data_IF_761761110486
#
_entry.id   IF_761761110486
#
_cell.length_a   1.000
_cell.length_b   1.000
_cell.length_c   1.000
_cell.angle_alpha   90.00
_cell.angle_beta   90.00
_cell.angle_gamma   90.00
#
_symmetry.space_group_name_H-M   'P 1'
#
loop_
_entity.id
_entity.type
_entity.pdbx_description
1 polymer ?
#
# COMPACT_ATOMS: atom_id res chain seq x y z
N UNK A 1 0.70 9.56 23.72
CA UNK A 1 0.32 8.84 22.34
C UNK A 1 -0.92 9.63 21.86
N UNK A 2 -0.53 10.48 21.14
CA UNK A 2 -2.30 11.06 20.18
C UNK A 2 -2.94 10.44 19.02
N UNK A 3 -3.59 10.93 19.02
CA UNK A 3 -4.92 9.76 18.07
C UNK A 3 -4.16 9.84 16.75
N UNK A 4 -3.85 10.93 16.10
CA UNK A 4 -3.14 10.97 14.94
C UNK A 4 -1.72 9.64 14.71
N UNK A 5 -0.73 9.45 16.24
CA UNK A 5 -0.19 8.87 16.14
C UNK A 5 -0.67 6.99 16.40
N UNK A 6 -1.56 7.65 16.47
CA UNK A 6 -2.45 5.94 17.08
C UNK A 6 -2.98 4.93 15.75
N UNK A 7 -3.90 6.00 14.80
CA UNK A 7 -4.33 5.60 13.60
C UNK A 7 -3.21 5.22 12.97
N UNK A 8 -2.24 6.54 12.70
CA UNK A 8 -1.04 6.21 11.60
C UNK A 8 -0.52 4.45 11.75
N UNK A 9 -0.10 4.01 13.40
CA UNK A 9 0.32 2.98 13.74
C UNK A 9 -0.50 1.63 13.29
N UNK A 10 -1.98 2.05 13.33
CA UNK A 10 -2.80 0.99 12.99
C UNK A 10 -2.91 0.72 11.70
N UNK A 11 -2.98 1.98 11.19
CA UNK A 11 -2.85 1.88 9.24
C UNK A 11 -1.30 1.07 9.10
N UNK A 12 -0.38 1.30 9.36
CA UNK A 12 0.76 1.17 9.29
C UNK A 12 0.95 -0.43 9.64
N UNK A 13 0.32 -1.31 10.66
CA UNK A 13 0.25 -2.38 11.21
C UNK A 13 -0.38 -3.10 10.22
N UNK A 14 -2.00 -2.71 9.62
CA UNK A 14 -2.51 -3.15 8.54
C UNK A 14 -2.14 -3.78 7.23
N UNK A 15 -1.88 -2.73 6.77
CA UNK A 15 -0.94 -2.57 5.54
C UNK A 15 0.25 -3.35 4.97
N UNK A 16 0.71 -3.73 6.07
CA UNK A 16 1.93 -4.41 6.48
C UNK A 16 1.69 -5.78 6.51
N UNK A 17 0.53 -6.50 7.30
CA UNK A 17 0.10 -7.41 7.21
C UNK A 17 -0.54 -8.44 6.13
N UNK A 18 -0.60 -9.84 6.29
CA UNK A 18 -0.59 -10.81 4.92
C UNK A 18 -1.76 -9.80 4.17
N UNK A 19 -3.21 -9.50 5.19
CA UNK A 19 -4.20 -9.79 4.25
C UNK A 19 -4.20 -7.89 3.61
N UNK A 20 -3.09 -7.25 4.24
CA UNK A 20 -3.30 -5.36 3.38
C UNK A 20 -2.79 -5.74 2.41
N UNK A 21 -2.04 -6.94 1.95
CA UNK A 21 -0.94 -7.00 1.08
C UNK A 21 -1.91 -7.87 -0.43
N UNK A 22 -2.58 -8.76 0.46
CA UNK A 22 -3.69 -9.39 -0.58
C UNK A 22 -4.68 -8.26 -0.66
N UNK A 23 -5.22 -7.62 -0.13
CA UNK A 23 -5.92 -6.28 -0.76
C UNK A 23 -5.60 -5.38 -1.46
N UNK A 24 -4.15 -5.03 -1.61
CA UNK A 24 -3.56 -4.07 -2.55
C UNK A 24 -3.28 -5.03 -3.77
N UNK A 25 -3.18 -6.36 -4.04
CA UNK A 25 -3.03 -7.08 -4.93
C UNK A 25 -4.58 -7.39 -5.47
N UNK A 26 -5.56 -7.48 -4.88
CA UNK A 26 -6.59 -7.20 -5.21
C UNK A 26 -7.69 -5.74 -6.08
N UNK A 27 -7.19 -5.24 -5.36
CA UNK A 27 -6.90 -3.62 -5.84
C UNK A 27 -6.32 -3.70 -7.22
N UNK A 28 -5.05 -3.90 -7.45
CA UNK A 28 -4.53 -3.70 -8.24
C UNK A 28 -5.06 -4.56 -9.31
N UNK A 29 -6.16 -5.48 -9.93
CA UNK A 29 -6.24 -6.66 -10.37
C UNK A 29 -7.23 -6.19 -11.21
N UNK A 30 -8.12 -5.10 -10.45
CA UNK A 30 -8.90 -4.28 -10.50
C UNK A 30 -9.09 -2.91 -11.36
N UNK A 31 -7.80 -2.64 -11.33
CA UNK A 31 -7.59 -1.81 -12.23
C UNK A 31 -7.18 -0.46 -11.15
N UNK A 32 -7.33 -0.40 -9.80
CA UNK A 32 -7.13 0.53 -8.95
C UNK A 32 -5.61 1.13 -8.52
N UNK A 33 -5.07 1.30 -9.28
CA UNK A 33 -3.11 1.31 -9.18
C UNK A 33 -3.12 2.96 -8.48
N UNK A 34 -4.12 3.61 -8.52
CA UNK A 34 -3.65 5.32 -8.13
C UNK A 34 -3.81 5.13 -6.55
N UNK A 35 -4.79 4.59 -6.21
CA UNK A 35 -5.43 4.00 -4.76
C UNK A 35 -3.86 2.92 -4.16
N UNK A 36 -3.63 2.10 -4.73
CA UNK A 36 -2.43 1.16 -4.35
C UNK A 36 -1.20 2.19 -4.66
N UNK A 37 -0.94 2.83 -5.45
CA UNK A 37 0.17 3.77 -5.01
C UNK A 37 0.06 4.96 -4.15
N UNK A 38 -1.18 5.80 -3.77
CA UNK A 38 -1.23 6.37 -2.67
C UNK A 38 -0.87 5.62 -1.31
N UNK A 39 -1.28 4.54 -1.10
CA UNK A 39 -1.29 3.79 -0.21
C UNK A 39 0.32 3.09 0.35
N UNK A 40 1.18 2.76 -1.01
CA UNK A 40 2.39 2.37 -1.16
C UNK A 40 3.31 3.85 -0.86
N UNK A 41 3.02 4.90 -1.25
CA UNK A 41 3.32 6.10 -0.81
C UNK A 41 3.68 6.55 0.45
N UNK A 42 2.19 6.58 1.09
CA UNK A 42 1.80 6.48 2.75
C UNK A 42 2.96 5.42 3.36
N UNK A 43 3.22 4.26 3.19
CA UNK A 43 4.00 3.38 3.59
C UNK A 43 5.52 3.72 3.29
N UNK A 44 5.61 3.76 2.44
CA UNK A 44 7.84 4.23 2.24
C UNK A 44 7.97 5.06 2.11
N UNK A 45 6.94 6.63 2.09
CA UNK A 45 7.29 7.75 2.00
C UNK A 45 8.19 8.28 0.55
N UNK A 46 7.83 7.44 -0.59
CA UNK A 46 8.91 7.50 -1.85
C UNK A 46 7.89 7.08 -2.88
N UNK A 47 7.43 8.40 -3.93
CA UNK A 47 7.19 7.56 -5.15
C UNK A 47 7.10 6.78 -5.54
N UNK A 48 8.95 7.15 -5.62
CA UNK A 48 9.38 6.14 -6.89
C UNK A 48 9.55 4.34 -6.32
N UNK A 49 9.69 4.47 -4.54
CA UNK A 49 9.49 2.90 -4.36
C UNK A 49 8.20 2.68 -4.81
N UNK A 50 7.74 3.19 -4.79
CA UNK A 50 5.78 3.23 -4.56
C UNK A 50 5.46 2.71 -6.03
N UNK A 51 6.13 3.07 -7.15
CA UNK A 51 5.36 3.29 -8.67
C UNK A 51 6.51 2.02 -8.69
N UNK A 52 7.91 1.65 -8.30
CA UNK A 52 8.59 -0.32 -7.90
C UNK A 52 7.83 -0.82 -7.90
N UNK A 53 7.42 -1.35 -6.74
CA UNK A 53 6.19 -1.65 -6.37
C UNK A 53 5.12 -2.57 -7.09
N UNK A 54 4.42 -1.47 -7.70
CA UNK A 54 3.20 -1.36 -8.14
C UNK A 54 3.73 -2.03 -9.57
N UNK A 55 5.00 -2.02 -10.56
CA UNK A 55 4.86 -2.25 -11.35
C UNK A 55 5.39 -3.49 -11.41
N UNK A 56 6.34 -3.91 -10.40
CA UNK A 56 6.73 -5.11 -9.63
C UNK A 56 5.72 -6.37 -9.58
N UNK A 57 4.31 -5.84 -8.96
CA UNK A 57 3.14 -6.45 -9.01
C UNK A 57 2.36 -6.77 -10.07
N UNK A 58 2.59 -5.64 -11.29
CA UNK A 58 1.84 -6.03 -12.55
C UNK A 58 2.18 -7.09 -13.05
N UNK A 59 3.50 -7.47 -13.00
CA UNK A 59 4.61 -8.20 -13.95
C UNK A 59 4.07 -9.66 -13.26
N UNK A 60 3.25 -10.24 -12.49
CA UNK A 60 2.83 -11.34 -11.57
C UNK A 60 1.43 -11.40 -12.47
N UNK A 61 1.11 -10.78 -13.07
CA UNK A 61 -0.55 -11.01 -14.24
C UNK A 61 -0.27 -11.22 -15.49
#
# INVERSE_FOLDING_TARGET
MDEFTLDWIIKMNFWNSHEGKEVLLCMLSQGYEGEVFAISLFLYSSAFAAHDIIKGLRELF
#
